data_IF_914629545685
#
_entry.id   IF_914629545685
#
_cell.length_a   1.000
_cell.length_b   1.000
_cell.length_c   1.000
_cell.angle_alpha   90.00
_cell.angle_beta   90.00
_cell.angle_gamma   90.00
#
_symmetry.space_group_name_H-M   'P 1'
#
loop_
_entity.id
_entity.type
_entity.pdbx_description
1 polymer ?
#
# COMPACT_ATOMS: atom_id res chain seq x y z
N UNK A 1 -5.86 6.56 -6.60
CA UNK A 1 -7.28 5.42 -6.63
C UNK A 1 -7.27 5.18 -8.10
N UNK A 2 -6.74 4.36 -8.94
CA UNK A 2 -7.11 4.18 -10.46
C UNK A 2 -7.65 3.14 -10.78
N UNK A 3 -8.21 3.09 -11.84
CA UNK A 3 -9.33 1.55 -12.47
C UNK A 3 -8.20 0.47 -12.58
N UNK A 4 -9.44 -0.72 -12.18
CA UNK A 4 -8.91 -1.82 -12.95
C UNK A 4 -8.38 -1.68 -14.50
N UNK A 5 -7.17 -2.75 -14.17
CA UNK A 5 -6.79 -3.97 -15.71
C UNK A 5 -7.10 -5.08 -15.60
N UNK A 6 -7.69 -5.40 -15.82
CA UNK A 6 -8.67 -6.75 -16.29
C UNK A 6 -7.63 -7.93 -17.11
N UNK A 7 -6.75 -8.63 -16.39
CA UNK A 7 -6.38 -9.88 -17.15
C UNK A 7 -5.86 -10.86 -16.60
N UNK A 8 -6.54 -12.06 -16.70
CA UNK A 8 -6.47 -13.47 -15.92
C UNK A 8 -4.76 -13.69 -16.51
N UNK A 9 -4.23 -13.96 -15.69
CA UNK A 9 -2.89 -14.99 -15.89
C UNK A 9 -2.17 -15.48 -14.69
N UNK A 10 -1.80 -17.30 -15.13
CA UNK A 10 -1.45 -17.34 -13.66
C UNK A 10 0.13 -17.40 -13.99
N UNK A 11 0.41 -16.27 -13.43
CA UNK A 11 2.15 -16.31 -13.26
C UNK A 11 2.49 -15.88 -12.00
N UNK A 12 3.28 -17.26 -11.40
CA UNK A 12 3.65 -17.25 -10.06
C UNK A 12 5.35 -17.62 -10.07
N UNK A 13 6.31 -16.97 -11.32
CA UNK A 13 7.16 -17.16 -10.86
C UNK A 13 7.87 -16.16 -11.81
N UNK A 14 7.55 -15.49 -13.16
CA UNK A 14 7.91 -14.60 -13.96
C UNK A 14 7.69 -12.90 -13.60
N UNK A 15 6.25 -12.84 -13.23
CA UNK A 15 5.97 -12.08 -12.18
C UNK A 15 7.18 -11.10 -11.35
N UNK A 16 7.12 -12.54 -10.27
CA UNK A 16 7.85 -12.54 -9.04
C UNK A 16 9.27 -12.11 -9.55
N UNK A 17 10.08 -12.40 -10.63
CA UNK A 17 11.51 -12.00 -10.90
C UNK A 17 11.32 -10.73 -11.86
N UNK A 18 10.56 -10.46 -12.17
CA UNK A 18 10.06 -8.84 -12.44
C UNK A 18 9.61 -7.53 -11.19
N UNK A 19 9.21 -8.17 -10.24
CA UNK A 19 8.67 -7.37 -9.09
C UNK A 19 10.09 -7.51 -8.53
N UNK A 20 10.87 -8.20 -7.97
CA UNK A 20 12.47 -8.58 -7.39
C UNK A 20 12.89 -7.69 -8.27
N UNK A 21 12.86 -7.73 -9.55
CA UNK A 21 14.40 -6.88 -10.18
C UNK A 21 13.64 -5.28 -9.88
N UNK A 22 12.55 -4.65 -9.95
CA UNK A 22 12.15 -3.27 -9.57
C UNK A 22 12.33 -3.15 -8.56
N UNK A 23 12.03 -4.40 -7.17
CA UNK A 23 12.21 -3.91 -6.25
C UNK A 23 13.65 -4.16 -5.39
N UNK A 24 14.63 -5.06 -5.81
CA UNK A 24 15.99 -4.90 -5.19
C UNK A 24 16.96 -3.87 -5.17
N UNK A 25 16.73 -3.13 -6.14
CA UNK A 25 17.89 -1.53 -5.79
C UNK A 25 17.33 -0.90 -4.80
N UNK A 26 15.79 -0.78 -4.06
CA UNK A 26 15.42 0.35 -2.79
C UNK A 26 15.19 -0.73 -1.62
N UNK A 27 15.02 -1.46 -1.55
CA UNK A 27 14.78 -2.44 -0.06
C UNK A 27 15.42 -3.24 -0.22
N UNK A 28 15.31 -4.10 1.18
CA UNK A 28 16.07 -5.51 1.55
C UNK A 28 15.31 -6.25 1.14
N UNK A 29 16.28 -7.69 0.55
CA UNK A 29 14.96 -8.38 0.23
C UNK A 29 14.33 -9.83 1.25
N UNK A 30 14.21 -9.23 2.74
CA UNK A 30 13.62 -9.85 3.52
C UNK A 30 12.54 -9.21 3.56
N UNK A 31 12.07 -7.88 3.30
CA UNK A 31 11.23 -6.92 3.41
C UNK A 31 9.71 -7.54 2.12
N UNK A 32 10.65 -7.53 1.37
CA UNK A 32 10.00 -8.17 -0.51
C UNK A 32 9.18 -9.83 0.20
N UNK A 33 10.32 -10.64 0.85
CA UNK A 33 9.78 -11.90 1.03
C UNK A 33 8.15 -12.03 2.14
N UNK A 34 8.33 -10.97 3.12
CA UNK A 34 7.56 -11.03 3.80
C UNK A 34 6.31 -10.62 3.30
N UNK A 35 6.19 -9.43 2.48
CA UNK A 35 4.88 -8.99 1.73
C UNK A 35 4.52 -9.77 1.03
N UNK A 36 4.93 -10.55 0.17
CA UNK A 36 4.46 -11.90 -0.59
C UNK A 36 4.14 -13.16 0.04
N UNK A 37 4.55 -13.01 1.36
CA UNK A 37 4.21 -14.04 2.38
C UNK A 37 2.65 -13.54 2.85
N UNK A 38 2.47 -12.26 3.17
CA UNK A 38 1.14 -11.62 3.45
C UNK A 38 0.05 -11.74 2.30
N UNK A 39 0.28 -11.87 1.27
CA UNK A 39 -0.36 -12.20 0.17
C UNK A 39 -0.83 -13.62 -0.36
N UNK A 40 0.02 -14.67 0.12
CA UNK A 40 -0.38 -15.72 -0.08
C UNK A 40 -1.32 -16.10 0.76
N UNK A 41 -2.50 -16.53 0.08
CA UNK A 41 -4.03 -17.30 0.10
C UNK A 41 -4.00 -18.45 -0.50
N UNK A 42 -3.96 -19.46 0.17
CA UNK A 42 -4.34 -20.90 -0.52
C UNK A 42 -5.47 -21.31 -1.25
N UNK A 43 -4.96 -21.19 -2.19
CA UNK A 43 -6.42 -21.64 -3.70
C UNK A 43 -6.47 -20.33 -4.42
N UNK A 44 -5.76 -19.46 -4.26
CA UNK A 44 -5.73 -18.18 -4.51
C UNK A 44 -4.45 -17.31 -5.51
N UNK A 45 -4.49 -17.02 -6.73
CA UNK A 45 -2.74 -16.71 -7.24
C UNK A 45 -2.35 -15.36 -6.68
N UNK A 46 -1.60 -15.24 -6.26
CA UNK A 46 -1.15 -13.75 -5.94
C UNK A 46 -1.26 -12.78 -6.51
N UNK A 47 -2.60 -12.03 -6.33
CA UNK A 47 -2.74 -10.21 -6.64
C UNK A 47 -1.46 -9.06 -6.13
N UNK A 48 -0.83 -9.02 -7.41
CA UNK A 48 0.22 -7.85 -7.09
C UNK A 48 -0.20 -6.01 -6.86
N UNK A 49 -1.76 -5.79 -6.89
CA UNK A 49 -2.48 -4.78 -6.57
C UNK A 49 -2.52 -4.73 -5.46
N UNK A 50 -2.67 -5.66 -4.21
CA UNK A 50 -2.24 -5.70 -3.14
C UNK A 50 -1.48 -4.76 -2.71
N UNK A 51 -0.09 -4.89 -3.48
CA UNK A 51 0.76 -4.08 -2.71
C UNK A 51 1.13 -2.96 -3.39
N UNK A 52 1.27 -1.87 -2.52
CA UNK A 52 1.53 -0.28 -2.98
C UNK A 52 2.97 -0.20 -2.43
N UNK A 53 4.21 0.70 -3.24
CA UNK A 53 5.27 1.55 -2.98
C UNK A 53 4.98 2.92 -2.70
N UNK A 54 4.97 3.52 -0.67
CA UNK A 54 4.66 4.61 -1.24
C UNK A 54 6.63 5.39 -0.70
N UNK A 55 6.48 6.28 -1.45
CA UNK A 55 8.22 6.88 -1.09
C UNK A 55 7.48 8.25 -0.52
N UNK A 56 8.39 8.16 0.76
CA UNK A 56 8.23 9.44 1.63
C UNK A 56 9.37 10.01 1.71
N UNK A 57 8.93 11.63 1.34
CA UNK A 57 10.14 12.30 1.79
C UNK A 57 10.86 12.28 2.95
N UNK A 58 11.71 12.30 3.62
CA UNK A 58 12.66 12.15 4.58
C UNK A 58 13.94 12.44 4.75
N UNK A 59 14.02 13.05 5.68
CA UNK A 59 15.94 13.83 5.46
C UNK A 59 16.97 12.86 5.78
N UNK A 60 16.73 11.90 5.46
CA UNK A 60 17.77 10.68 6.18
C UNK A 60 17.43 9.17 5.39
N UNK A 61 18.69 8.97 4.12
CA UNK A 61 18.66 7.71 3.40
C UNK A 61 18.28 6.55 3.96
N UNK A 62 17.29 5.97 3.97
CA UNK A 62 17.48 3.75 3.68
C UNK A 62 16.65 3.36 4.67
N UNK A 63 16.05 3.85 5.53
CA UNK A 63 15.02 2.88 6.57
C UNK A 63 13.57 3.05 5.50
N UNK A 64 13.35 1.72 4.79
CA UNK A 64 12.19 1.63 4.22
C UNK A 64 11.55 0.15 5.27
N UNK A 65 9.91 0.32 5.30
CA UNK A 65 9.98 -0.55 6.20
C UNK A 65 8.50 -1.41 5.35
N UNK A 66 8.20 -2.13 5.66
CA UNK A 66 6.73 -3.11 4.94
C UNK A 66 5.62 -2.65 6.42
N UNK A 67 4.48 -1.62 5.73
CA UNK A 67 3.29 -2.03 6.73
C UNK A 67 2.21 -2.52 6.37
N UNK A 68 1.96 -3.75 7.09
CA UNK A 68 0.66 -4.42 7.20
C UNK A 68 -0.93 -4.07 6.74
N UNK A 69 -0.85 -3.02 6.15
CA UNK A 69 -1.96 -2.37 5.96
C UNK A 69 -1.75 -1.14 5.04
N UNK A 70 -2.92 -0.27 5.07
CA UNK A 70 -2.87 0.57 4.18
C UNK A 70 -2.37 1.93 4.78
N UNK A 71 -1.83 2.85 3.77
CA UNK A 71 -0.93 3.89 4.36
C UNK A 71 -1.64 5.03 3.53
N UNK A 72 -1.97 6.48 3.95
CA UNK A 72 -2.31 7.60 3.71
C UNK A 72 -1.28 8.87 3.13
N UNK A 73 -1.25 9.35 2.71
CA UNK A 73 -0.15 10.22 2.28
C UNK A 73 -0.59 11.34 2.63
N UNK A 74 -2.18 11.75 3.44
CA UNK A 74 -2.39 13.23 4.43
C UNK A 74 -3.03 12.51 5.68
N UNK A 75 -2.95 13.33 6.82
CA UNK A 75 -3.35 13.01 8.06
C UNK A 75 -4.24 13.96 8.03
N UNK A 76 -4.73 14.01 9.55
CA UNK A 76 -6.05 14.88 10.51
C UNK A 76 -5.11 16.47 10.18
N UNK A 77 -5.94 17.27 9.86
CA UNK A 77 -6.17 18.42 9.59
C UNK A 77 -6.61 19.00 10.76
N UNK A 78 -7.32 18.88 11.87
CA UNK A 78 -7.73 19.84 13.40
C UNK A 78 -6.58 19.11 14.48
N UNK A 79 -6.45 20.19 15.07
CA UNK A 79 -5.42 19.86 15.90
C UNK A 79 -5.86 18.98 17.47
N UNK A 80 -7.20 19.19 17.63
CA UNK A 80 -8.07 18.71 18.33
C UNK A 80 -8.00 17.09 17.90
N UNK A 81 -8.26 16.69 17.06
CA UNK A 81 -8.43 15.81 16.42
C UNK A 81 -7.66 14.52 16.57
N UNK A 82 -7.98 13.04 17.39
CA UNK A 82 -6.85 12.43 17.99
C UNK A 82 -6.27 11.74 17.12
N UNK A 83 -4.47 11.98 17.40
CA UNK A 83 -3.25 11.23 16.30
C UNK A 83 -3.47 10.02 16.03
N UNK A 84 -4.06 9.11 17.20
CA UNK A 84 -3.73 8.08 17.42
C UNK A 84 -5.36 7.42 17.44
N UNK A 85 -5.78 6.25 16.81
CA UNK A 85 -7.00 5.61 17.23
C UNK A 85 -6.87 4.41 16.72
N UNK A 86 -7.30 3.50 18.21
CA UNK A 86 -7.26 1.98 18.22
C UNK A 86 -9.22 1.13 17.78
N UNK A 87 -9.22 0.33 16.81
CA UNK A 87 -10.53 -0.43 16.65
C UNK A 87 -11.46 0.95 15.98
N UNK A 88 -11.17 1.04 14.77
CA UNK A 88 -11.17 2.26 14.17
C UNK A 88 -12.61 1.82 13.10
N UNK A 89 -13.27 2.31 12.81
CA UNK A 89 -14.42 2.44 11.71
C UNK A 89 -13.95 3.80 10.71
N UNK A 90 -13.81 2.85 9.65
CA UNK A 90 -13.79 3.56 8.45
C UNK A 90 -14.13 4.51 7.46
N UNK A 91 -14.98 4.92 7.01
CA UNK A 91 -15.91 5.61 6.33
C UNK A 91 -15.44 6.08 4.92
N UNK A 92 -15.63 5.26 3.95
CA UNK A 92 -15.20 5.99 2.30
C UNK A 92 -16.12 6.73 1.63
N UNK A 93 -15.80 7.42 1.73
CA UNK A 93 -17.30 8.93 0.12
C UNK A 93 -16.44 9.11 -0.41
N UNK A 94 -17.09 9.32 -1.96
CA UNK A 94 -16.80 10.12 -2.98
C UNK A 94 -17.76 11.08 -3.08
N UNK A 95 -18.16 12.02 -2.10
CA UNK A 95 -18.70 12.48 -1.94
C UNK A 95 -18.11 14.07 -1.44
N UNK A 96 -18.22 15.10 -1.54
CA UNK A 96 -17.41 16.42 -0.90
C UNK A 96 -18.34 16.89 0.43
N UNK A 97 -17.51 16.78 1.64
CA UNK A 97 -18.16 17.33 2.91
C UNK A 97 -18.12 19.11 3.32
N UNK A 98 -16.97 19.61 2.56
CA UNK A 98 -16.65 20.72 2.65
C UNK A 98 -17.36 21.75 2.35
N UNK A 99 -17.59 23.04 3.44
CA UNK A 99 -18.62 23.51 2.79
C UNK A 99 -18.29 24.58 1.69
N UNK A 100 -18.79 24.72 0.30
CA UNK A 100 -18.82 25.81 -0.66
C UNK A 100 -19.39 26.71 -0.73
N UNK A 101 -19.04 28.11 -0.72
CA UNK A 101 -19.52 29.37 -0.10
C UNK A 101 -19.97 29.80 -1.82
N UNK A 102 -21.22 29.45 -2.19
CA UNK A 102 -21.69 30.26 -3.32
C UNK A 102 -21.68 31.74 -3.35
#
# INVERSE_FOLDING_TARGET
TTLCLNERAIYTHDILAVAIQQLVDINPIPILVDAILVLNQPGQPNDLNMVEIMEIQHRTEGDSCLVRGIVHDYGVRHPSMSKALKNAYILTCNISMEYEKT
#
